data_IF_738575620359
#
_entry.id   IF_738575620359
#
_cell.length_a   1.000
_cell.length_b   1.000
_cell.length_c   1.000
_cell.angle_alpha   90.00
_cell.angle_beta   90.00
_cell.angle_gamma   90.00
#
_symmetry.space_group_name_H-M   'P 1'
#
loop_
_entity.id
_entity.type
_entity.pdbx_description
1 polymer ?
#
# COMPACT_ATOMS: atom_id res chain seq x y z
N UNK A 1 5.94 10.06 9.40
CA UNK A 1 5.09 9.60 8.62
C UNK A 1 4.92 7.58 8.92
N UNK A 2 2.95 7.23 8.38
CA UNK A 2 2.70 5.92 9.03
C UNK A 2 3.79 5.02 8.85
N UNK A 3 4.02 3.85 9.57
CA UNK A 3 4.36 2.83 8.79
C UNK A 3 4.27 1.87 7.54
N UNK A 4 2.40 1.70 7.45
CA UNK A 4 1.98 1.47 6.11
C UNK A 4 2.37 2.41 4.98
N UNK A 5 2.61 3.85 5.78
CA UNK A 5 2.46 4.62 4.29
C UNK A 5 4.27 4.50 3.58
N UNK A 6 5.33 3.85 4.70
CA UNK A 6 6.12 3.83 4.14
C UNK A 6 6.76 2.59 3.71
N UNK A 7 5.88 1.39 4.08
CA UNK A 7 5.91 0.39 2.87
C UNK A 7 4.84 0.12 1.46
N UNK A 8 4.29 0.82 1.70
CA UNK A 8 3.78 1.39 0.36
C UNK A 8 4.57 1.98 -0.75
N UNK A 9 5.20 3.00 -0.37
CA UNK A 9 6.44 3.26 -1.08
C UNK A 9 7.56 2.71 -0.84
N UNK A 10 8.04 1.80 -0.38
CA UNK A 10 8.77 1.07 -0.72
C UNK A 10 8.52 -0.07 -1.75
N UNK A 11 7.27 -0.97 -1.24
CA UNK A 11 6.69 -1.55 -2.25
C UNK A 11 6.83 -1.27 -3.63
N UNK A 12 6.24 0.37 -4.03
CA UNK A 12 6.04 0.86 -5.39
C UNK A 12 7.59 1.10 -6.10
N UNK A 13 8.42 1.17 -5.24
CA UNK A 13 9.72 1.78 -5.57
C UNK A 13 10.64 0.33 -6.07
N UNK A 14 10.15 -0.77 -5.33
CA UNK A 14 10.47 -1.81 -5.60
C UNK A 14 10.49 -2.63 -6.84
N UNK A 15 8.74 -2.33 -7.46
CA UNK A 15 8.14 -2.66 -8.46
C UNK A 15 8.88 -1.72 -9.73
N UNK A 16 9.49 -0.33 -9.29
CA UNK A 16 9.46 0.52 -10.51
C UNK A 16 11.09 0.20 -10.49
N UNK A 17 11.93 -0.31 -9.82
CA UNK A 17 13.34 -0.52 -10.42
C UNK A 17 13.30 -2.08 -10.95
N UNK A 18 12.04 -2.94 -10.63
CA UNK A 18 12.47 -4.22 -11.23
C UNK A 18 12.71 -5.47 -10.54
N UNK A 19 12.84 -4.81 -9.02
CA UNK A 19 13.13 -5.75 -8.07
C UNK A 19 11.89 -6.80 -7.46
N UNK A 20 10.63 -6.61 -8.04
CA UNK A 20 9.50 -7.40 -7.76
C UNK A 20 8.31 -7.04 -9.27
N UNK A 21 7.94 -8.06 -9.13
CA UNK A 21 6.43 -8.00 -10.48
C UNK A 21 5.43 -6.82 -10.36
N UNK A 22 4.48 -6.46 -11.12
CA UNK A 22 3.42 -5.79 -10.82
C UNK A 22 2.25 -6.99 -10.05
N UNK A 23 2.60 -7.85 -10.57
CA UNK A 23 1.80 -8.87 -9.92
C UNK A 23 1.98 -8.91 -8.62
N UNK A 24 3.07 -9.11 -7.94
CA UNK A 24 3.52 -9.13 -6.62
C UNK A 24 3.69 -8.07 -5.81
N UNK A 25 3.63 -6.68 -6.30
CA UNK A 25 3.45 -5.28 -6.27
C UNK A 25 1.70 -5.23 -5.77
N UNK A 26 1.20 -5.67 -6.58
CA UNK A 26 -0.34 -5.71 -6.15
C UNK A 26 -0.89 -6.47 -5.02
N UNK A 27 -0.07 -7.77 -5.07
CA UNK A 27 -0.62 -8.86 -4.00
C UNK A 27 -0.17 -8.04 -2.59
N UNK A 28 0.89 -7.54 -2.87
CA UNK A 28 1.41 -6.82 -1.44
C UNK A 28 0.36 -5.64 -1.19
N UNK A 29 0.06 -5.06 -1.84
CA UNK A 29 -0.58 -3.46 -1.73
C UNK A 29 -2.13 -4.03 -1.34
N UNK A 30 -2.67 -4.93 -1.78
CA UNK A 30 -3.97 -5.52 -1.67
C UNK A 30 -4.16 -6.39 -0.35
N UNK A 31 -2.85 -6.86 0.26
CA UNK A 31 -3.04 -7.43 1.75
C UNK A 31 -3.01 -5.76 2.55
N UNK A 32 -2.33 -5.20 2.19
CA UNK A 32 -2.28 -3.65 3.38
C UNK A 32 -3.45 -3.25 3.35
N UNK A 33 -4.00 -3.01 1.67
CA UNK A 33 -5.37 -2.75 1.66
C UNK A 33 -6.65 -3.25 2.56
N UNK A 34 -6.55 -4.29 2.66
CA UNK A 34 -7.64 -5.14 2.84
C UNK A 34 -7.52 -5.87 4.73
N UNK A 35 -6.15 -5.77 4.61
CA UNK A 35 -6.03 -6.82 6.20
C UNK A 35 -5.47 -5.69 6.80
N UNK A 36 -4.11 -5.16 7.16
CA UNK A 36 -3.32 -4.68 7.59
C UNK A 36 -3.62 -2.88 7.70
N UNK A 37 -4.87 -2.17 6.54
CA UNK A 37 -5.35 -0.66 7.31
C UNK A 37 -6.05 -1.02 8.24
N UNK A 38 -6.92 -1.72 8.11
CA UNK A 38 -8.28 -1.83 9.03
C UNK A 38 -7.74 -2.35 10.57
N UNK A 39 -6.43 -2.85 10.14
CA UNK A 39 -5.90 -3.40 11.79
C UNK A 39 -4.84 -2.16 12.69
N UNK A 40 -4.31 -1.47 11.40
CA UNK A 40 -3.19 -0.51 11.56
C UNK A 40 -3.90 0.43 12.25
N UNK A 41 -4.47 1.13 10.97
CA UNK A 41 -5.44 2.31 11.67
C UNK A 41 -6.70 2.26 11.89
N UNK A 42 -7.10 1.75 12.88
CA UNK A 42 -8.02 1.00 13.44
C UNK A 42 -8.25 2.53 14.80
N UNK A 43 -9.76 2.92 14.88
CA UNK A 43 -9.36 4.67 15.35
C UNK A 43 -9.13 5.98 14.67
N UNK A 44 -8.65 5.20 13.59
CA UNK A 44 -8.02 6.54 12.99
C UNK A 44 -8.82 6.71 11.52
N UNK A 45 -10.08 7.14 11.11
CA UNK A 45 -10.83 7.10 9.99
C UNK A 45 -9.90 7.43 8.92
N UNK A 46 -9.38 8.89 9.16
CA UNK A 46 -8.40 9.34 8.05
C UNK A 46 -7.61 9.07 7.61
N UNK A 47 -6.81 8.57 8.62
CA UNK A 47 -5.52 7.77 8.16
C UNK A 47 -6.06 6.35 7.35
N UNK A 48 -6.75 5.91 7.72
CA UNK A 48 -7.44 4.84 7.19
C UNK A 48 -7.97 4.91 5.65
N UNK A 49 -8.35 5.71 5.23
CA UNK A 49 -8.95 6.03 4.44
C UNK A 49 -7.09 6.77 3.41
N UNK A 50 -6.77 7.54 3.90
CA UNK A 50 -5.42 7.89 3.07
C UNK A 50 -4.77 6.29 2.90
N UNK A 51 -4.54 5.52 3.14
CA UNK A 51 -3.93 4.19 3.26
C UNK A 51 -4.56 3.58 2.02
N UNK A 52 -5.63 3.59 2.40
CA UNK A 52 -6.83 2.48 1.40
C UNK A 52 -6.40 3.31 -0.52
N UNK A 53 -6.57 4.38 0.08
CA UNK A 53 -6.27 5.64 -1.25
C UNK A 53 -5.20 5.52 -2.09
N UNK A 54 -4.05 5.02 -1.31
CA UNK A 54 -2.58 5.16 -1.18
C UNK A 54 -2.59 4.16 -2.09
N UNK A 55 -2.56 2.93 -1.60
CA UNK A 55 -2.84 2.11 -2.58
C UNK A 55 -3.30 1.48 -3.70
N UNK A 56 -4.96 1.96 -4.10
CA UNK A 56 -5.44 2.01 -5.31
C UNK A 56 -4.90 3.08 -6.49
N UNK A 57 -3.91 3.92 -5.69
CA UNK A 57 -3.38 4.79 -6.40
C UNK A 57 -1.92 3.85 -7.72
N UNK A 58 -1.57 3.52 -6.43
CA UNK A 58 -0.02 2.90 -6.41
C UNK A 58 0.00 1.37 -7.18
N UNK A 59 -1.21 0.84 -7.15
CA UNK A 59 -2.03 -0.65 -8.00
C UNK A 59 -2.16 -0.06 -9.63
N UNK A 60 -2.99 1.25 -9.53
CA UNK A 60 -3.26 1.56 -10.94
C UNK A 60 -2.02 2.14 -12.16
N UNK A 61 -1.14 2.45 -11.54
CA UNK A 61 0.23 2.73 -12.26
C UNK A 61 0.80 1.57 -13.22
N UNK A 62 1.68 1.55 -14.30
CA UNK A 62 1.37 0.07 -14.87
C UNK A 62 2.88 0.35 -14.89
#
# INVERSE_FOLDING_TARGET
MHPLEVEIQTITEQCHIGNISVDERNYLLQEIRDIRAAEECAGNEQLFRYVVQACNVAMAVI
#
